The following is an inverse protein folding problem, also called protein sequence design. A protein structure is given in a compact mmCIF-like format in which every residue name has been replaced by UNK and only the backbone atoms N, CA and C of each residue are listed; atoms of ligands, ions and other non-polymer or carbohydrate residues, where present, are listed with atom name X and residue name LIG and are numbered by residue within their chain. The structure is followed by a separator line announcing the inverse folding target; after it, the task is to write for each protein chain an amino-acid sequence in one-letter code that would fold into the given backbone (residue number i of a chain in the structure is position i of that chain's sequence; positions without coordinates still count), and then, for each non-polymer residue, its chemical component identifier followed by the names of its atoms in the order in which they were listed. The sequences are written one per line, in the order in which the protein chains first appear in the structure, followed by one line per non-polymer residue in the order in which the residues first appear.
data_IF_145172223631
#
_entry.id   IF_145172223631
#
_cell.length_a   1.000
_cell.length_b   1.000
_cell.length_c   1.000
_cell.angle_alpha   90.00
_cell.angle_beta   90.00
_cell.angle_gamma   90.00
#
_symmetry.space_group_name_H-M   'P 1'
#
loop_
_entity.id
_entity.type
_entity.pdbx_description
1 polymer ?
#
# COMPACT_ATOMS: atom_id res chain seq x y z
N UNK A 1 -29.72 37.56 12.66
CA UNK A 1 -29.24 36.25 11.74
C UNK A 1 -27.37 36.79 11.57
N UNK A 2 -26.71 38.02 11.47
CA UNK A 2 -25.77 38.50 10.88
C UNK A 2 -24.61 37.84 11.99
N UNK A 3 -25.06 38.22 13.52
CA UNK A 3 -24.21 37.69 14.53
C UNK A 3 -23.59 36.83 14.36
N UNK A 4 -24.77 35.55 14.57
CA UNK A 4 -24.83 34.26 14.60
C UNK A 4 -24.40 33.73 13.47
N UNK A 5 -24.16 33.90 12.52
CA UNK A 5 -23.30 33.64 10.95
C UNK A 5 -21.83 33.84 11.60
N UNK A 6 -20.91 34.97 12.26
CA UNK A 6 -19.80 35.34 12.59
C UNK A 6 -19.12 34.68 13.29
N UNK A 7 -20.10 34.15 14.69
CA UNK A 7 -19.92 33.52 15.49
C UNK A 7 -19.70 31.95 15.02
N UNK A 8 -20.70 31.45 14.52
CA UNK A 8 -20.01 30.01 13.16
C UNK A 8 -18.98 30.28 12.96
N UNK A 9 -18.30 31.66 11.33
CA UNK A 9 -17.26 31.45 10.58
C UNK A 9 -16.45 31.31 12.05
N UNK A 10 -16.34 32.38 13.11
CA UNK A 10 -15.09 32.94 13.98
C UNK A 10 -14.92 31.28 14.71
N UNK A 11 -15.65 30.57 15.10
CA UNK A 11 -15.73 29.06 15.59
C UNK A 11 -15.09 28.32 14.35
N UNK A 12 -15.55 28.28 13.08
CA UNK A 12 -14.81 27.55 11.94
C UNK A 12 -13.16 27.82 11.41
N UNK A 13 -12.55 29.51 11.74
CA UNK A 13 -11.57 29.34 12.02
C UNK A 13 -10.86 29.00 12.82
N UNK A 14 -11.15 29.21 14.30
CA UNK A 14 -10.31 28.59 15.15
C UNK A 14 -10.03 27.01 15.01
N UNK A 15 -11.27 26.43 14.61
CA UNK A 15 -11.08 24.68 14.41
C UNK A 15 -10.12 24.18 13.19
N UNK A 16 -10.03 25.24 12.34
CA UNK A 16 -9.12 25.15 10.95
C UNK A 16 -7.49 25.41 11.76
N UNK A 17 -7.20 26.30 12.56
CA UNK A 17 -6.08 26.83 13.45
C UNK A 17 -5.60 25.44 14.65
N UNK A 18 -6.43 25.36 15.04
CA UNK A 18 -6.11 23.63 15.97
C UNK A 18 -5.88 23.08 14.62
N UNK A 19 -6.53 22.72 13.41
CA UNK A 19 -5.92 21.67 12.96
C UNK A 19 -4.74 21.37 12.11
N UNK A 20 -4.66 22.67 11.71
CA UNK A 20 -3.18 23.12 11.12
C UNK A 20 -1.86 22.74 11.98
N UNK A 21 -2.33 23.39 13.56
CA UNK A 21 -1.30 23.69 14.33
C UNK A 21 -1.32 22.04 15.05
N UNK A 22 -1.83 21.08 15.10
CA UNK A 22 -1.88 19.65 15.27
C UNK A 22 -1.37 19.21 13.98
N UNK A 23 -1.25 19.31 12.43
CA UNK A 23 -0.76 18.85 11.34
C UNK A 23 0.41 19.15 11.87
N UNK A 24 1.28 20.50 11.97
CA UNK A 24 2.42 20.98 12.17
C UNK A 24 3.03 20.04 12.88
N UNK A 25 2.48 19.72 14.11
CA UNK A 25 3.21 19.17 15.16
C UNK A 25 3.50 17.35 14.67
N UNK A 26 2.33 17.04 14.31
CA UNK A 26 2.50 15.77 13.52
C UNK A 26 3.58 15.49 12.80
N UNK A 27 4.11 16.21 11.51
CA UNK A 27 4.92 16.50 10.34
C UNK A 27 6.21 16.72 10.91
N UNK A 28 6.10 17.36 11.95
CA UNK A 28 7.62 17.65 12.46
C UNK A 28 7.84 16.22 13.52
N UNK A 29 6.98 15.90 14.02
CA UNK A 29 7.45 14.43 14.89
C UNK A 29 7.69 12.98 13.57
N UNK A 30 6.77 13.11 12.79
CA UNK A 30 7.60 12.48 11.58
C UNK A 30 8.66 12.28 10.86
N UNK A 31 9.19 13.31 11.07
CA UNK A 31 10.05 13.94 10.04
C UNK A 31 11.44 13.49 10.98
N UNK A 32 11.12 13.84 12.13
CA UNK A 32 12.51 13.38 13.35
C UNK A 32 12.46 11.88 13.26
N UNK A 33 11.48 11.21 12.78
CA UNK A 33 11.76 9.78 12.46
C UNK A 33 12.29 9.50 10.22
N UNK A 34 12.60 10.58 10.03
CA UNK A 34 12.58 10.29 8.59
C UNK A 34 12.07 9.98 7.65
N UNK A 35 10.13 10.34 7.86
CA UNK A 35 9.36 9.99 7.03
C UNK A 35 8.52 11.72 6.80
N UNK A 36 8.58 11.66 5.69
CA UNK A 36 7.80 12.78 5.21
C UNK A 36 6.78 12.52 4.04
N UNK A 37 5.83 13.22 5.34
CA UNK A 37 3.97 12.76 4.62
C UNK A 37 3.77 13.93 4.62
N UNK A 38 3.10 14.13 3.57
CA UNK A 38 1.77 14.66 3.39
C UNK A 38 2.50 16.30 2.78
N UNK A 39 3.66 16.03 2.02
CA UNK A 39 4.60 17.54 1.40
C UNK A 39 4.33 17.60 0.52
N UNK A 40 3.50 18.93 -0.45
CA UNK A 40 3.17 19.00 -1.95
C UNK A 40 4.67 18.70 -2.68
N UNK A 41 4.55 17.75 -3.81
CA UNK A 41 5.26 18.05 -4.68
C UNK A 41 5.13 18.67 -6.09
N UNK A 42 5.82 19.85 -6.47
CA UNK A 42 5.54 20.30 -7.96
C UNK A 42 5.54 19.16 -8.86
N UNK A 43 4.38 19.71 -9.44
CA UNK A 43 3.82 18.66 -10.93
C UNK A 43 3.02 17.69 -10.50
N UNK A 44 2.32 17.01 -9.44
CA UNK A 44 1.88 16.24 -9.00
C UNK A 44 1.73 15.74 -7.56
N UNK A 45 0.48 15.43 -6.56
CA UNK A 45 0.42 14.60 -5.42
C UNK A 45 0.63 15.77 -4.34
N UNK A 46 1.42 14.32 -3.20
CA UNK A 46 1.65 14.75 -2.26
C UNK A 46 3.17 13.36 -2.16
N UNK A 47 3.36 13.58 -0.98
CA UNK A 47 4.90 12.87 -0.60
C UNK A 47 4.23 11.41 0.14
N UNK A 48 2.90 11.15 -0.18
CA UNK A 48 2.70 9.77 0.23
C UNK A 48 2.49 8.88 -0.46
N UNK A 49 3.88 8.37 -0.72
CA UNK A 49 4.26 7.04 -1.98
C UNK A 49 4.17 5.57 -1.04
N UNK A 50 4.14 4.69 -1.78
CA UNK A 50 3.89 3.40 -1.05
C UNK A 50 5.22 3.27 -0.21
N UNK A 51 6.37 3.88 -0.23
CA UNK A 51 7.59 3.62 0.03
C UNK A 51 7.12 4.36 1.47
N UNK A 52 6.70 5.33 1.64
CA UNK A 52 6.16 6.37 3.04
C UNK A 52 4.90 5.35 3.89
N UNK A 53 4.28 4.77 2.89
CA UNK A 53 2.97 4.10 3.60
C UNK A 53 3.62 2.79 4.46
N UNK A 54 4.28 2.10 3.31
CA UNK A 54 5.07 0.64 3.88
C UNK A 54 6.19 1.13 5.37
N UNK A 55 6.76 1.98 5.59
CA UNK A 55 7.47 2.65 6.84
C UNK A 55 6.75 3.37 7.89
N UNK A 56 5.51 4.02 7.69
CA UNK A 56 4.43 4.37 8.43
C UNK A 56 3.88 3.13 9.55
N UNK A 57 3.09 2.06 8.57
CA UNK A 57 3.41 1.12 9.44
C UNK A 57 3.85 -0.14 10.08
N UNK A 58 5.17 -0.13 9.12
CA UNK A 58 6.13 -0.97 9.70
C UNK A 58 6.23 -0.60 11.46
N UNK A 59 5.96 0.63 12.06
CA UNK A 59 5.72 0.40 14.05
C UNK A 59 4.67 1.47 14.22
N UNK A 60 3.78 0.52 14.68
CA UNK A 60 2.23 0.63 15.41
C UNK A 60 2.45 1.77 16.74
N UNK A 61 3.56 1.20 16.83
CA UNK A 61 3.68 2.06 18.45
C UNK A 61 4.01 3.13 18.12
N UNK A 62 4.77 3.64 17.36
CA UNK A 62 5.71 5.03 17.10
C UNK A 62 4.03 5.62 16.82
N UNK A 63 3.38 4.94 15.46
CA UNK A 63 2.76 5.86 14.34
C UNK A 63 1.39 6.24 15.42
N UNK A 64 0.82 5.44 16.80
CA UNK A 64 0.04 5.85 17.71
C UNK A 64 0.06 6.95 18.48
N UNK A 65 1.23 6.60 19.01
CA UNK A 65 2.02 7.49 19.87
C UNK A 65 2.09 9.33 18.83
N UNK A 66 2.62 9.23 18.08
CA UNK A 66 2.55 10.27 16.75
C UNK A 66 1.41 11.02 16.37
N UNK A 67 0.68 10.09 16.08
CA UNK A 67 -1.09 10.15 15.84
C UNK A 67 -1.83 11.14 16.53
N UNK A 68 -1.92 10.19 17.66
CA UNK A 68 -2.77 10.05 18.60
C UNK A 68 -4.04 9.06 18.26
N UNK A 69 -3.66 8.22 17.05
CA UNK A 69 -4.46 7.07 16.15
C UNK A 69 -4.68 6.11 17.31
N UNK A 70 -5.64 5.25 17.86
CA UNK A 70 -5.69 4.31 18.68
C UNK A 70 -4.59 2.87 18.00
N UNK A 71 -3.77 2.38 18.80
CA UNK A 71 -3.21 1.12 18.39
C UNK A 71 -3.40 0.05 18.00
N UNK A 72 -4.89 -0.23 18.41
CA UNK A 72 -5.25 -1.91 17.96
C UNK A 72 -5.70 -1.42 16.37
N UNK A 73 -6.34 -0.09 16.45
CA UNK A 73 -7.15 0.34 14.91
C UNK A 73 -5.56 0.36 13.84
N UNK A 74 -4.64 0.91 14.17
CA UNK A 74 -3.62 0.49 13.36
C UNK A 74 -3.09 -0.88 13.21
N UNK A 75 -2.45 -1.64 14.08
CA UNK A 75 -2.47 -3.20 14.08
C UNK A 75 -3.05 -3.86 13.24
N UNK A 76 -4.43 -3.42 13.34
CA UNK A 76 -5.66 -4.17 12.04
C UNK A 76 -5.48 -3.82 10.69
N UNK A 77 -5.20 -2.73 10.75
CA UNK A 77 -5.44 -2.04 9.13
C UNK A 77 -3.94 -2.31 8.79
N UNK A 78 -2.62 -2.22 9.30
CA UNK A 78 -1.74 -3.08 8.83
C UNK A 78 -1.32 -4.71 8.43
N UNK A 79 -2.19 -5.67 9.28
CA UNK A 79 -2.26 -6.74 9.23
C UNK A 79 -3.69 -6.97 7.98
N UNK A 80 -4.51 -6.28 7.96
CA UNK A 80 -5.23 -5.73 6.65
C UNK A 80 -4.22 -5.65 5.21
N UNK A 81 -3.52 -4.81 5.29
CA UNK A 81 -3.13 -4.22 4.22
C UNK A 81 -2.08 -5.13 4.15
N UNK A 82 -1.21 -6.12 4.80
CA UNK A 82 -0.38 -7.47 4.54
C UNK A 82 -1.10 -8.07 4.16
N UNK A 83 -1.90 -8.77 4.33
CA UNK A 83 -2.99 -10.32 4.07
C UNK A 83 -3.26 -9.83 2.22
N UNK A 84 -3.37 -8.41 2.21
CA UNK A 84 -3.80 -7.94 0.67
C UNK A 84 -2.82 -8.09 -0.05
N UNK A 85 -1.73 -7.36 0.44
CA UNK A 85 -0.38 -7.37 -0.22
C UNK A 85 0.11 -8.90 -0.56
N UNK A 86 -0.10 -9.95 0.15
CA UNK A 86 0.74 -11.27 -0.01
C UNK A 86 0.38 -11.61 -1.07
N UNK A 87 -0.28 -12.16 -1.85
CA UNK A 87 -0.13 -12.62 -3.12
C UNK A 87 -0.46 -14.14 -3.04
N UNK A 88 -1.28 -14.59 -2.24
CA UNK A 88 -1.27 -15.52 -1.74
C UNK A 88 -3.16 -15.86 -1.68
N UNK A 89 -3.66 -17.19 -1.38
CA UNK A 89 -5.22 -17.40 -1.31
C UNK A 89 -5.39 -16.91 0.43
N UNK A 90 -6.82 -16.48 0.21
CA UNK A 90 -7.11 -15.87 1.63
C UNK A 90 -8.38 -16.52 2.13
N UNK A 91 -8.22 -16.84 3.77
CA UNK A 91 -9.90 -17.34 3.68
C UNK A 91 -10.75 -16.02 3.71
N UNK A 92 -11.65 -16.31 3.01
CA UNK A 92 -12.90 -15.15 3.11
C UNK A 92 -13.56 -14.84 4.16
N UNK A 93 -13.92 -15.73 4.89
CA UNK A 93 -14.99 -15.98 6.12
C UNK A 93 -14.37 -15.13 7.12
N UNK A 94 -12.94 -15.86 7.72
CA UNK A 94 -11.97 -14.98 9.12
C UNK A 94 -12.06 -13.45 8.20
N UNK A 95 -11.60 -13.20 7.25
CA UNK A 95 -11.56 -11.88 6.85
C UNK A 95 -12.76 -10.98 7.15
N UNK A 96 -13.74 -11.79 6.22
CA UNK A 96 -14.98 -11.08 6.52
C UNK A 96 -15.63 -10.55 7.87
N UNK A 97 -14.97 -11.84 8.90
CA UNK A 97 -15.76 -11.28 10.79
C UNK A 97 -14.32 -10.32 10.88
N UNK A 98 -13.16 -10.46 10.65
CA UNK A 98 -12.36 -9.14 10.91
C UNK A 98 -12.43 -8.06 10.67
N UNK A 99 -12.29 -7.89 9.25
CA UNK A 99 -13.12 -6.78 8.87
C UNK A 99 -14.46 -6.14 9.51
N UNK A 100 -14.99 -6.77 9.19
CA UNK A 100 -16.47 -6.50 10.27
C UNK A 100 -15.85 -5.96 11.67
N UNK A 101 -15.32 -6.57 12.17
CA UNK A 101 -14.98 -6.00 13.83
C UNK A 101 -14.43 -4.76 13.63
N UNK A 102 -12.95 -4.50 12.85
CA UNK A 102 -12.55 -3.42 12.40
C UNK A 102 -13.14 -2.13 12.04
N UNK A 103 -14.44 -2.50 11.26
CA UNK A 103 -15.42 -1.31 11.18
C UNK A 103 -16.32 -1.10 12.35
N UNK A 104 -16.70 -1.53 13.43
CA UNK A 104 -17.47 -1.95 14.43
C UNK A 104 -16.31 -1.07 15.67
N UNK A 105 -15.11 -1.31 15.74
CA UNK A 105 -14.16 -0.05 16.55
C UNK A 105 -13.98 1.20 15.47
N UNK A 106 -13.55 1.22 14.25
CA UNK A 106 -13.54 2.36 13.96
C UNK A 106 -14.82 3.22 14.07
N UNK A 107 -16.09 2.81 14.20
CA UNK A 107 -17.37 3.58 14.04
C UNK A 107 -17.51 3.67 15.80
N UNK A 108 -16.96 3.24 16.69
CA UNK A 108 -16.83 2.94 17.92
C UNK A 108 -16.11 4.50 18.57
N UNK A 109 -14.58 4.30 17.92
CA UNK A 109 -13.82 5.18 18.15
C UNK A 109 -13.64 6.84 17.31
N UNK A 110 -13.84 6.76 16.09
CA UNK A 110 -14.38 7.70 15.29
C UNK A 110 -15.21 8.21 14.30
N UNK A 111 -16.53 7.87 14.88
CA UNK A 111 -17.85 7.81 14.05
C UNK A 111 -18.24 9.09 13.95
N UNK A 112 -17.24 10.28 14.43
CA UNK A 112 -17.35 11.55 14.04
C UNK A 112 -16.47 12.02 12.74
N UNK A 113 -16.02 11.32 12.21
CA UNK A 113 -15.41 11.09 10.84
C UNK A 113 -15.77 9.98 9.69
N UNK A 114 -16.28 10.28 9.18
CA UNK A 114 -16.71 9.05 7.64
C UNK A 114 -15.53 8.45 7.12
N UNK A 115 -15.42 7.30 7.00
CA UNK A 115 -14.92 6.62 6.69
C UNK A 115 -14.11 7.15 4.88
N UNK A 116 -13.11 6.92 4.83
CA UNK A 116 -13.14 7.55 3.21
C UNK A 116 -13.51 5.92 1.82
N UNK A 117 -13.47 6.41 0.65
CA UNK A 117 -14.30 5.30 0.15
C UNK A 117 -13.23 4.12 -0.29
N UNK A 118 -11.94 4.00 -0.53
CA UNK A 118 -11.25 3.26 0.09
C UNK A 118 -10.74 2.38 1.06
N UNK A 119 -11.21 3.26 2.50
CA UNK A 119 -11.50 2.50 3.99
C UNK A 119 -12.38 1.46 3.35
N UNK A 120 -13.65 2.24 3.34
CA UNK A 120 -14.92 1.54 3.23
C UNK A 120 -14.87 0.78 2.51
N UNK A 121 -14.44 0.56 1.12
CA UNK A 121 -14.37 -0.27 0.00
C UNK A 121 -13.90 -1.87 0.76
N UNK A 122 -12.50 -1.54 1.57
CA UNK A 122 -11.63 -2.25 2.03
C UNK A 122 -12.55 -2.85 3.16
N UNK A 123 -12.81 -2.50 4.48
CA UNK A 123 -13.69 -3.18 5.03
C UNK A 123 -14.92 -3.86 4.80
N UNK A 124 -15.69 -3.21 3.94
CA UNK A 124 -17.19 -3.95 3.68
C UNK A 124 -17.60 -4.10 2.22
N UNK A 125 -16.15 -3.93 1.19
CA UNK A 125 -16.46 -4.68 0.20
C UNK A 125 -15.33 -5.49 -0.47
N UNK A 126 -14.02 -5.67 0.84
CA UNK A 126 -12.78 -6.27 0.41
C UNK A 126 -14.04 -7.30 0.26
N UNK A 127 -13.79 -8.33 1.38
CA UNK A 127 -14.12 -9.71 1.35
C UNK A 127 -15.29 -10.39 0.11
N UNK A 128 -16.13 -9.60 -0.36
CA UNK A 128 -16.68 -9.86 -1.60
C UNK A 128 -15.77 -9.93 -2.61
N UNK A 129 -14.87 -8.87 -2.82
CA UNK A 129 -14.34 -8.66 -4.20
C UNK A 129 -13.34 -10.11 -3.94
N UNK A 130 -12.60 -10.59 -3.32
CA UNK A 130 -12.04 -11.31 -2.99
C UNK A 130 -12.56 -12.72 -3.14
N UNK A 131 -13.71 -12.98 -2.27
CA UNK A 131 -14.41 -13.74 -3.13
C UNK A 131 -14.87 -14.23 -4.24
N UNK A 132 -14.76 -13.01 -5.33
CA UNK A 132 -14.75 -13.35 -6.61
C UNK A 132 -13.99 -12.87 -7.65
N UNK A 133 -12.53 -12.65 -6.93
CA UNK A 133 -11.60 -13.05 -7.61
C UNK A 133 -11.11 -14.04 -7.95
N UNK A 134 -10.46 -14.20 -9.50
CA UNK A 134 -10.13 -15.50 -9.99
C UNK A 134 -8.71 -15.83 -9.23
N UNK A 135 -7.65 -14.81 -9.08
CA UNK A 135 -6.69 -15.07 -9.14
C UNK A 135 -6.10 -13.80 -7.07
N UNK A 136 -5.27 -14.21 -6.41
CA UNK A 136 -5.29 -13.89 -5.24
C UNK A 136 -4.97 -11.95 -5.96
N UNK A 137 -5.53 -11.30 -4.68
CA UNK A 137 -5.74 -9.95 -5.02
C UNK A 137 -4.32 -9.35 -5.12
N UNK A 138 -3.36 -9.57 -4.45
CA UNK A 138 -2.23 -9.05 -4.23
C UNK A 138 -1.65 -9.04 -5.59
N UNK A 139 -1.61 -10.19 -6.34
CA UNK A 139 -0.91 -10.27 -7.85
C UNK A 139 -1.93 -9.48 -8.94
N UNK A 140 -2.73 -9.21 -8.31
CA UNK A 140 -3.67 -8.17 -9.49
C UNK A 140 -3.40 -6.57 -9.34
N UNK A 141 -2.08 -6.02 -8.53
CA UNK A 141 -1.87 -4.97 -8.02
C UNK A 141 -1.62 -4.17 -9.46
N UNK A 142 -1.89 -2.90 -9.38
CA UNK A 142 -1.47 -1.81 -10.76
C UNK A 142 0.46 -1.43 -10.37
N UNK A 143 0.74 -1.84 -8.96
CA UNK A 143 2.01 -0.98 -8.32
C UNK A 143 3.27 -1.81 -9.63
N UNK A 144 3.21 -2.90 -10.28
CA UNK A 144 4.05 -3.18 -10.91
C UNK A 144 4.37 -2.65 -12.33
N UNK A 145 2.79 -2.11 -13.03
CA UNK A 145 2.54 -1.46 -14.15
C UNK A 145 3.11 -0.22 -13.31
N UNK A 146 3.27 0.79 -12.65
CA UNK A 146 3.31 1.91 -12.32
C UNK A 146 4.92 1.93 -12.06
N UNK A 147 5.62 0.86 -11.81
CA UNK A 147 6.98 0.66 -11.81
C UNK A 147 7.80 0.48 -13.28
N UNK A 148 6.82 0.56 -13.83
CA UNK A 148 7.24 0.27 -15.73
C UNK A 148 7.45 1.84 -16.30
N UNK A 149 6.68 2.70 -15.40
CA UNK A 149 7.14 3.98 -16.00
C UNK A 149 7.96 4.42 -15.79
N UNK A 150 9.01 3.52 -14.89
CA UNK A 150 10.52 4.11 -14.89
C UNK A 150 11.26 3.94 -16.17
N UNK A 151 11.03 2.80 -16.42
CA UNK A 151 11.84 2.07 -17.56
C UNK A 151 11.27 3.18 -18.56
N UNK A 152 9.97 3.39 -18.88
CA UNK A 152 9.64 4.25 -20.39
C UNK A 152 10.48 5.25 -19.88
N UNK A 153 10.66 6.07 -19.32
CA UNK A 153 10.89 7.16 -19.82
C UNK A 153 12.89 6.77 -19.39
N UNK A 154 13.14 5.88 -19.07
CA UNK A 154 15.39 5.09 -19.24
C UNK A 154 15.12 5.25 -20.49
N UNK A 155 14.34 4.41 -21.13
CA UNK A 155 14.58 4.10 -22.73
C UNK A 155 14.14 5.09 -23.62
N UNK A 156 13.31 5.79 -23.13
CA UNK A 156 13.08 6.79 -23.94
C UNK A 156 14.64 7.97 -24.05
N UNK A 157 15.28 8.39 -23.22
CA UNK A 157 16.22 8.81 -22.83
C UNK A 157 17.68 7.90 -23.40
N UNK A 158 17.79 6.90 -23.19
CA UNK A 158 19.17 6.83 -23.37
C UNK A 158 19.16 5.46 -24.59
N UNK A 159 17.86 5.29 -25.34
CA UNK A 159 17.71 3.71 -25.95
C UNK A 159 17.31 4.54 -27.18
N UNK A 160 16.17 5.19 -27.49
CA UNK A 160 15.26 5.38 -28.01
C UNK A 160 16.20 6.39 -29.49
N UNK A 161 15.88 6.58 -30.57
CA UNK A 161 16.18 7.15 -31.73
C UNK A 161 15.19 8.44 -31.38
N UNK A 162 16.16 9.77 -31.29
CA UNK A 162 16.06 11.27 -31.02
C UNK A 162 15.31 12.13 -32.17
N UNK A 163 15.75 11.65 -33.40
CA UNK A 163 15.56 12.36 -34.81
C UNK A 163 13.96 12.27 -35.43
N UNK A 164 13.21 11.78 -34.86
CA UNK A 164 11.87 11.32 -34.99
C UNK A 164 10.86 10.88 -34.00
N UNK A 165 9.66 12.00 -33.31
CA UNK A 165 8.91 11.49 -32.68
C UNK A 165 8.52 9.68 -32.67
N UNK A 166 8.09 9.37 -34.13
CA UNK A 166 7.77 8.08 -34.15
C UNK A 166 8.35 7.08 -34.64
N UNK A 167 9.87 6.99 -34.90
CA UNK A 167 11.02 6.18 -34.38
C UNK A 167 11.20 6.30 -33.11
N UNK A 168 11.29 7.18 -32.02
CA UNK A 168 11.56 7.48 -30.80
C UNK A 168 10.61 6.21 -30.31
N UNK A 169 8.93 6.15 -30.48
CA UNK A 169 8.25 5.67 -29.99
C UNK A 169 8.02 4.10 -30.10
N UNK A 170 8.64 3.82 -31.24
CA UNK A 170 8.58 2.42 -31.92
C UNK A 170 9.84 1.96 -31.20
N UNK A 171 11.14 2.68 -31.08
CA UNK A 171 12.09 1.74 -30.47
C UNK A 171 11.69 1.69 -28.61
N UNK A 172 10.56 2.44 -28.13
CA UNK A 172 10.44 2.41 -26.39
C UNK A 172 10.02 1.08 -26.66
N UNK A 173 8.61 1.24 -27.72
CA UNK A 173 7.76 -0.09 -27.83
C UNK A 173 8.90 -1.04 -27.92
N UNK A 174 9.50 -1.88 -28.91
CA UNK A 174 10.67 -2.67 -29.20
C UNK A 174 10.99 -3.24 -27.80
N UNK A 175 11.71 -2.36 -27.05
CA UNK A 175 12.34 -2.59 -25.94
C UNK A 175 11.55 -3.01 -24.88
N UNK A 176 10.55 -2.00 -24.40
CA UNK A 176 9.18 -2.60 -23.66
C UNK A 176 8.89 -4.23 -24.18
N UNK A 177 8.53 -4.48 -25.23
CA UNK A 177 8.40 -5.94 -25.81
C UNK A 177 9.51 -6.85 -25.64
N UNK A 178 11.07 -6.52 -25.79
CA UNK A 178 11.67 -7.60 -25.48
C UNK A 178 11.80 -7.42 -24.03
N UNK A 179 11.80 -6.68 -23.05
CA UNK A 179 12.45 -6.65 -21.82
C UNK A 179 10.81 -7.25 -20.93
N UNK A 180 9.72 -7.58 -21.57
CA UNK A 180 8.41 -8.75 -21.03
C UNK A 180 8.54 -10.03 -21.88
N UNK A 181 8.97 -10.04 -23.04
CA UNK A 181 9.43 -11.57 -23.39
C UNK A 181 9.84 -12.60 -22.30
N UNK A 182 8.61 -13.23 -21.89
CA UNK A 182 8.51 -14.50 -20.45
C UNK A 182 9.84 -15.45 -20.86
N UNK A 183 10.15 -15.81 -22.20
CA UNK A 183 11.26 -16.79 -22.42
C UNK A 183 12.61 -15.76 -22.20
N UNK A 184 12.74 -15.00 -22.61
CA UNK A 184 13.98 -14.13 -21.84
C UNK A 184 14.18 -14.02 -20.77
N UNK A 185 12.42 -13.55 -20.59
CA UNK A 185 12.93 -12.92 -18.90
C UNK A 185 12.80 -14.30 -17.90
N UNK A 186 12.74 -15.68 -18.05
CA UNK A 186 13.10 -16.65 -17.42
C UNK A 186 14.63 -16.95 -17.27
N UNK A 187 15.10 -16.69 -18.36
CA UNK A 187 16.50 -17.32 -18.65
C UNK A 187 17.63 -16.01 -18.79
N UNK A 188 16.94 -15.23 -18.12
CA UNK A 188 17.64 -13.44 -17.29
C UNK A 188 18.41 -14.05 -16.11
N UNK A 189 19.62 -13.72 -15.93
CA UNK A 189 19.93 -13.99 -14.52
C UNK A 189 19.23 -12.98 -13.54
N UNK A 190 18.47 -13.08 -12.47
CA UNK A 190 17.64 -11.91 -11.42
C UNK A 190 18.17 -12.26 -10.14
N UNK A 191 18.04 -10.92 -9.57
CA UNK A 191 18.84 -10.55 -8.16
C UNK A 191 17.44 -11.15 -7.26
N UNK A 192 17.60 -11.96 -6.62
CA UNK A 192 16.76 -12.12 -5.42
C UNK A 192 16.38 -11.56 -4.41
N UNK A 193 15.80 -10.60 -3.72
CA UNK A 193 15.08 -9.90 -3.06
C UNK A 193 15.39 -10.48 -1.59
N UNK A 194 15.42 -10.12 -0.62
CA UNK A 194 15.05 -10.76 0.62
C UNK A 194 14.02 -10.03 1.34
N UNK A 195 12.75 -11.28 1.51
CA UNK A 195 12.04 -11.21 1.65
C UNK A 195 11.58 -10.79 3.35
N UNK A 196 10.71 -9.98 3.86
CA UNK A 196 10.66 -9.86 4.89
C UNK A 196 9.18 -10.61 5.41
N UNK A 197 9.85 -11.67 6.63
CA UNK A 197 8.47 -11.88 7.31
C UNK A 197 7.09 -11.69 7.24
N UNK A 198 6.25 -12.14 6.96
CA UNK A 198 4.92 -12.01 7.67
C UNK A 198 5.06 -11.92 9.08
N UNK A 199 3.90 -11.06 9.38
CA UNK A 199 3.48 -11.52 10.82
C UNK A 199 2.59 -12.32 11.18
N UNK A 200 2.53 -12.71 12.29
CA UNK A 200 1.86 -13.75 12.85
C UNK A 200 0.22 -13.63 12.57
N UNK A 201 0.20 -12.50 12.93
CA UNK A 201 -1.54 -12.40 12.82
C UNK A 201 -2.10 -12.87 11.25
N UNK A 202 -1.06 -11.64 10.51
CA UNK A 202 -1.50 -12.39 8.67
C UNK A 202 -1.56 -13.75 8.42
N UNK A 203 -0.57 -14.83 8.68
CA UNK A 203 -0.40 -15.84 8.33
C UNK A 203 -1.65 -16.58 8.58
N UNK A 204 -2.18 -16.14 9.54
CA UNK A 204 -4.05 -17.14 10.22
C UNK A 204 -5.22 -17.08 8.99
N UNK A 205 -4.77 -16.15 7.95
CA UNK A 205 -5.58 -15.59 6.91
C UNK A 205 -5.10 -16.51 5.76
N UNK A 206 -4.06 -16.80 5.89
CA UNK A 206 -3.20 -17.11 4.28
C UNK A 206 -3.54 -18.84 4.39
N UNK A 207 -3.95 -19.26 2.89
CA UNK A 207 -4.12 -20.44 2.78
C UNK A 207 -2.98 -21.12 2.38
N UNK A 208 -1.65 -22.10 2.56
CA UNK A 208 -1.00 -22.77 2.40
C UNK A 208 -1.53 -23.09 1.10
N UNK A 209 -0.59 -23.11 -0.32
CA UNK A 209 -1.16 -24.07 -1.77
C UNK A 209 -0.49 -25.04 -1.35
N UNK A 210 -1.18 -26.36 -1.25
CA UNK A 210 -0.87 -27.69 -1.63
C UNK A 210 -0.31 -27.56 -3.03
N UNK A 211 1.12 -27.94 -2.44
CA UNK A 211 2.26 -28.28 -3.44
C UNK A 211 1.32 -29.45 -4.14
N UNK A 212 0.53 -29.24 -5.27
CA UNK A 212 0.00 -29.95 -6.55
C UNK A 212 1.23 -29.82 -7.50
N UNK A 213 2.58 -29.95 -7.01
CA UNK A 213 3.78 -29.98 -8.14
C UNK A 213 4.53 -30.90 -7.83
N UNK A 214 4.18 -32.27 -8.73
CA UNK A 214 5.74 -32.76 -8.19
C UNK A 214 6.40 -32.19 -9.31
N UNK A 215 7.57 -31.51 -8.82
CA UNK A 215 8.13 -31.36 -9.16
C UNK A 215 9.87 -30.96 -8.76
N UNK A 216 11.07 -31.91 -9.25
CA UNK A 216 12.00 -32.23 -8.47
C UNK A 216 12.92 -31.50 -8.42
N UNK A 217 13.12 -31.09 -7.20
CA UNK A 217 14.58 -31.16 -6.56
C UNK A 217 14.89 -29.44 -6.33
N UNK A 218 14.60 -28.78 -5.04
CA UNK A 218 15.13 -28.08 -4.64
C UNK A 218 15.20 -28.32 -3.18
N UNK A 219 16.55 -28.56 -2.35
CA UNK A 219 16.17 -28.85 -1.28
C UNK A 219 16.21 -27.71 -0.04
N UNK A 220 15.31 -27.22 0.70
CA UNK A 220 15.58 -25.95 1.46
C UNK A 220 16.30 -26.71 2.66
N UNK A 221 17.24 -26.69 3.43
CA UNK A 221 17.83 -26.98 4.54
C UNK A 221 17.69 -25.55 5.92
N UNK A 222 16.69 -26.59 6.75
CA UNK A 222 16.35 -25.87 7.81
C UNK A 222 17.57 -25.92 8.94
N UNK A 223 18.16 -25.05 8.92
CA UNK A 223 18.83 -24.87 10.14
C UNK A 223 18.15 -24.47 11.14
N UNK A 224 17.80 -24.30 12.10
CA UNK A 224 17.01 -23.78 13.28
C UNK A 224 18.69 -23.45 14.03
N UNK A 225 18.82 -22.03 14.17
CA UNK A 225 19.30 -21.72 15.07
C UNK A 225 18.88 -21.46 16.68
N UNK A 226 19.48 -22.00 17.38
CA UNK A 226 18.97 -22.56 19.12
C UNK A 226 19.64 -21.08 19.72
#
# INVERSE_FOLDING_TARGET
MEALSMFVEAGLLLTKKIVNENKIRIHNNLKKKSLLVDVPKAGFGNTNTGNVSRRFFCDPETASRITGVDLDLIKRLRTLLEVISSGHRIDTDKLSTFCKETSEIYVRLHGWYPMTPTLHKLLVHGPTIIKHAIIPIGQLSEEAAEARNKHFRQYRTDFARKFSKISCNVDVLNRLLLSSDPLLSCTRSRFMKNKKPFTKEALEFLIPESDDSEDTGAQYTTTIDD
#
